data_IF_768612970173
#
_entry.id   IF_768612970173
#
_cell.length_a   1.000
_cell.length_b   1.000
_cell.length_c   1.000
_cell.angle_alpha   90.00
_cell.angle_beta   90.00
_cell.angle_gamma   90.00
#
_symmetry.space_group_name_H-M   'P 1'
#
loop_
_entity.id
_entity.type
_entity.pdbx_description
1 polymer ?
#
# COMPACT_ATOMS: atom_id res chain seq x y z
N UNK A 1 -11.70 48.58 15.46
CA UNK A 1 -11.24 47.89 14.27
C UNK A 1 -11.33 46.15 14.92
N UNK A 2 -11.78 45.18 14.06
CA UNK A 2 -11.50 43.57 14.42
C UNK A 2 -10.06 43.10 13.55
N UNK A 3 -9.32 42.60 14.54
CA UNK A 3 -8.14 42.25 14.30
C UNK A 3 -8.13 41.10 13.44
N UNK A 4 -9.12 40.54 12.70
CA UNK A 4 -9.62 39.23 12.00
C UNK A 4 -9.70 39.36 10.64
N UNK A 5 -9.40 40.60 9.70
CA UNK A 5 -9.69 40.27 8.23
C UNK A 5 -8.48 39.26 7.74
N UNK A 6 -8.47 37.69 7.36
CA UNK A 6 -8.05 37.52 5.96
C UNK A 6 -6.67 36.49 6.56
N UNK A 7 -6.83 36.11 7.74
CA UNK A 7 -5.73 35.16 8.49
C UNK A 7 -5.86 33.76 7.49
N UNK A 8 -5.15 33.69 6.75
CA UNK A 8 -5.15 31.81 6.16
C UNK A 8 -3.94 31.57 6.83
N UNK A 9 -3.92 29.80 7.71
CA UNK A 9 -3.18 29.13 8.06
C UNK A 9 -2.85 27.70 7.25
N UNK A 10 -1.73 27.60 7.22
CA UNK A 10 -1.30 26.98 6.24
C UNK A 10 -0.68 25.52 6.57
N UNK A 11 -1.37 24.14 6.59
CA UNK A 11 -0.78 22.87 7.33
C UNK A 11 -0.19 22.50 6.41
N UNK A 12 1.61 21.72 6.64
CA UNK A 12 2.55 21.14 5.68
C UNK A 12 2.78 19.87 6.03
N UNK A 13 2.00 18.69 5.22
CA UNK A 13 2.81 17.25 5.48
C UNK A 13 4.30 17.07 5.09
N UNK A 14 4.97 16.91 5.44
CA UNK A 14 6.09 16.25 4.57
C UNK A 14 6.10 15.12 4.42
N UNK A 15 6.76 14.59 3.08
CA UNK A 15 6.87 12.99 2.86
C UNK A 15 7.45 12.00 4.08
N UNK A 16 8.25 12.40 4.68
CA UNK A 16 8.99 11.18 5.43
C UNK A 16 8.32 11.44 6.91
N UNK A 17 7.08 12.39 6.73
CA UNK A 17 6.05 12.33 7.86
C UNK A 17 4.53 11.32 7.93
N UNK A 18 4.92 11.35 6.34
CA UNK A 18 3.99 10.86 5.82
C UNK A 18 3.97 9.08 5.36
N UNK A 19 5.29 9.13 5.47
CA UNK A 19 5.75 7.72 5.38
C UNK A 19 6.29 7.06 6.63
N UNK A 20 6.72 7.87 7.49
CA UNK A 20 6.63 7.34 9.08
C UNK A 20 5.03 7.12 9.50
N UNK A 21 3.97 7.96 9.07
CA UNK A 21 2.92 7.52 9.51
C UNK A 21 2.31 6.28 8.79
N UNK A 22 2.76 6.34 7.55
CA UNK A 22 2.07 4.56 6.82
C UNK A 22 2.98 3.37 7.51
N UNK A 23 3.99 3.52 8.03
CA UNK A 23 4.89 2.34 8.64
C UNK A 23 4.53 2.49 10.26
N UNK A 24 3.98 3.07 10.32
CA UNK A 24 3.35 3.47 12.12
C UNK A 24 1.94 2.64 12.16
N UNK A 25 1.02 3.11 10.66
CA UNK A 25 -0.24 1.93 10.87
C UNK A 25 0.22 0.78 9.69
N UNK A 26 0.87 0.40 9.49
CA UNK A 26 0.96 -0.86 9.03
C UNK A 26 1.59 -1.74 9.91
N UNK A 27 2.76 -0.82 10.83
CA UNK A 27 3.20 -2.02 11.78
C UNK A 27 1.79 -1.97 13.31
N UNK A 28 1.39 -1.00 13.04
CA UNK A 28 0.33 -1.11 14.44
C UNK A 28 -0.78 -1.84 13.63
N UNK A 29 -1.28 -2.41 12.54
CA UNK A 29 -2.22 -3.29 11.88
C UNK A 29 -2.04 -3.63 10.42
N UNK A 30 -1.13 -4.60 10.47
CA UNK A 30 -0.92 -5.61 9.36
C UNK A 30 -1.58 -6.19 8.38
N UNK A 31 -2.35 -6.39 8.94
CA UNK A 31 -3.91 -6.64 8.11
C UNK A 31 -4.20 -6.26 7.14
N UNK A 32 -3.95 -5.09 7.26
CA UNK A 32 -4.13 -4.24 6.42
C UNK A 32 -3.45 -4.24 4.74
N UNK A 33 -2.08 -4.91 4.90
CA UNK A 33 -1.62 -5.35 3.77
C UNK A 33 -1.42 -7.03 3.47
N UNK A 34 -2.45 -7.72 4.21
CA UNK A 34 -2.21 -8.67 4.29
C UNK A 34 -3.40 -9.83 3.89
N UNK A 35 -3.85 -10.40 3.33
CA UNK A 35 -5.31 -10.90 2.67
C UNK A 35 -5.28 -12.62 2.27
N UNK A 36 -6.14 -13.03 2.69
CA UNK A 36 -6.00 -14.51 2.49
C UNK A 36 -7.27 -15.11 2.52
N UNK A 37 -7.70 -16.32 1.37
CA UNK A 37 -8.59 -17.53 1.75
C UNK A 37 -8.46 -18.41 2.83
N UNK A 38 -9.18 -19.25 3.38
CA UNK A 38 -9.69 -19.87 3.96
C UNK A 38 -8.35 -21.29 4.61
N UNK A 39 -7.60 -21.43 3.22
CA UNK A 39 -6.75 -22.30 3.32
C UNK A 39 -5.52 -21.61 3.90
N UNK A 40 -5.20 -20.33 3.37
CA UNK A 40 -4.40 -19.81 3.77
C UNK A 40 -4.39 -18.71 5.51
N UNK A 41 -5.79 -17.80 5.63
CA UNK A 41 -5.96 -17.11 6.52
C UNK A 41 -7.58 -17.59 6.43
N UNK A 42 -7.65 -18.53 7.61
CA UNK A 42 -9.00 -18.91 7.44
C UNK A 42 -9.92 -18.87 8.95
N UNK A 43 -9.20 -17.44 9.61
CA UNK A 43 -9.85 -16.35 10.61
C UNK A 43 -9.12 -14.92 10.75
N UNK A 44 -9.71 -14.66 10.67
CA UNK A 44 -8.99 -12.96 10.57
C UNK A 44 -8.21 -12.61 12.01
N UNK A 45 -6.95 -11.94 11.84
CA UNK A 45 -6.14 -12.09 13.00
C UNK A 45 -5.43 -10.75 12.94
N UNK A 46 -4.81 -10.18 13.48
CA UNK A 46 -4.27 -8.77 13.86
C UNK A 46 -3.09 -8.58 12.38
N UNK A 47 -2.85 -9.83 11.78
CA UNK A 47 -1.89 -9.72 11.07
C UNK A 47 -2.46 -10.38 9.14
N UNK A 48 -3.60 -10.83 9.59
CA UNK A 48 -4.14 -11.15 7.96
C UNK A 48 -5.71 -10.79 8.44
N UNK A 49 -6.42 -10.14 6.74
CA UNK A 49 -7.88 -10.13 6.79
C UNK A 49 -8.40 -11.56 6.22
N UNK A 50 -9.45 -12.59 6.78
CA UNK A 50 -9.57 -13.49 5.66
C UNK A 50 -10.98 -12.77 4.84
N UNK A 51 -10.62 -13.44 3.91
CA UNK A 51 -11.06 -13.22 2.53
C UNK A 51 -12.22 -14.53 1.93
N UNK A 52 -12.87 -14.57 1.00
CA UNK A 52 -13.09 -15.49 0.48
C UNK A 52 -12.75 -16.17 -0.72
N UNK A 53 -12.14 -17.72 -0.77
CA UNK A 53 -11.74 -17.97 -1.70
C UNK A 53 -12.37 -17.91 -3.36
N UNK A 54 -11.41 -17.73 -4.24
CA UNK A 54 -12.17 -17.29 -5.52
C UNK A 54 -13.05 -18.49 -6.15
N UNK A 55 -14.50 -18.14 -6.20
CA UNK A 55 -15.48 -19.40 -6.68
C UNK A 55 -15.40 -19.62 -8.05
N UNK A 56 -14.96 -20.76 -7.79
CA UNK A 56 -15.09 -22.38 -9.12
C UNK A 56 -15.67 -23.23 -9.23
N UNK A 57 -16.48 -23.84 -10.20
CA UNK A 57 -17.33 -24.56 -10.14
C UNK A 57 -16.24 -26.27 -9.72
N UNK A 58 -16.74 -27.20 -8.89
CA UNK A 58 -15.88 -28.32 -8.65
C UNK A 58 -14.97 -28.44 -7.90
N UNK A 59 -14.07 -27.31 -7.52
CA UNK A 59 -12.65 -27.67 -6.93
C UNK A 59 -12.83 -27.35 -5.20
N UNK A 60 -14.47 -26.35 -4.59
CA UNK A 60 -14.58 -25.97 -3.34
C UNK A 60 -13.90 -24.53 -3.56
N UNK A 61 -13.40 -23.55 -4.52
CA UNK A 61 -12.57 -22.47 -4.96
C UNK A 61 -11.04 -22.86 -4.86
N UNK A 62 -10.61 -21.36 -5.73
CA UNK A 62 -9.28 -21.14 -5.38
C UNK A 62 -8.86 -20.60 -4.83
N UNK A 63 -8.37 -21.42 -4.02
CA UNK A 63 -7.59 -20.56 -2.60
C UNK A 63 -6.16 -19.56 -2.84
N UNK A 64 -6.00 -18.68 -2.02
CA UNK A 64 -5.28 -17.70 -2.32
C UNK A 64 -4.72 -16.95 -1.55
N UNK A 65 -3.36 -16.54 -1.47
CA UNK A 65 -3.25 -15.02 -0.44
C UNK A 65 -2.59 -13.85 -1.17
N UNK A 66 -2.72 -12.68 -0.60
CA UNK A 66 -2.28 -11.56 -0.87
C UNK A 66 -1.06 -10.64 -0.06
N UNK A 67 -0.09 -10.45 0.08
CA UNK A 67 0.39 -9.41 0.74
C UNK A 67 1.22 -8.36 0.28
N UNK A 68 1.02 -7.55 1.08
CA UNK A 68 1.98 -6.11 0.28
C UNK A 68 3.54 -5.67 1.43
N UNK A 69 4.36 -5.58 1.27
CA UNK A 69 5.23 -4.88 2.22
C UNK A 69 4.64 -3.29 2.60
N UNK A 70 5.54 -2.49 3.34
CA UNK A 70 4.80 -1.59 3.79
C UNK A 70 5.22 -0.71 2.69
N UNK A 71 4.15 0.16 2.00
CA UNK A 71 5.01 0.99 0.45
C UNK A 71 5.19 2.02 1.13
N UNK A 72 6.37 2.78 0.21
CA UNK A 72 6.42 3.85 0.55
C UNK A 72 6.08 5.05 -0.66
N UNK A 73 5.82 5.95 -0.04
CA UNK A 73 5.17 7.41 -0.72
C UNK A 73 6.79 7.78 -1.05
N UNK A 74 6.34 8.58 -2.45
CA UNK A 74 7.22 9.67 -2.88
C UNK A 74 6.44 10.55 -3.80
N UNK A 75 6.81 12.06 -3.24
CA UNK A 75 5.76 13.10 -3.64
C UNK A 75 6.57 14.21 -4.98
N UNK A 76 6.06 14.78 -5.72
CA UNK A 76 6.38 15.43 -6.46
C UNK A 76 6.97 16.64 -6.17
N UNK A 77 8.58 16.96 -6.01
CA UNK A 77 9.21 16.21 -7.32
C UNK A 77 9.79 15.18 -6.40
N UNK A 78 9.96 13.77 -7.21
CA UNK A 78 10.19 12.66 -6.97
C UNK A 78 11.96 12.27 -6.30
N UNK A 79 12.45 11.86 -5.43
CA UNK A 79 13.56 11.60 -5.05
C UNK A 79 13.92 10.38 -5.64
N UNK A 80 12.97 8.86 -5.87
CA UNK A 80 13.11 8.08 -6.14
C UNK A 80 13.21 7.39 -7.65
N UNK A 81 13.65 6.85 -8.85
CA UNK A 81 12.88 6.36 -9.56
C UNK A 81 11.69 5.72 -10.04
N UNK A 82 11.02 6.39 -11.15
CA UNK A 82 9.83 5.29 -11.71
C UNK A 82 10.27 4.71 -12.79
N UNK A 83 9.72 2.90 -12.74
CA UNK A 83 10.02 2.40 -14.54
C UNK A 83 9.46 3.54 -15.31
N UNK A 84 10.16 3.52 -16.82
CA UNK A 84 9.83 4.07 -17.44
C UNK A 84 8.62 4.63 -17.92
N UNK A 85 7.69 3.85 -17.98
CA UNK A 85 6.29 3.71 -18.06
C UNK A 85 5.39 4.80 -17.09
N UNK A 86 5.90 4.99 -16.14
CA UNK A 86 5.35 6.06 -15.10
C UNK A 86 5.88 7.32 -15.37
N UNK A 87 5.62 8.69 -14.91
CA UNK A 87 5.76 9.85 -15.10
C UNK A 87 4.83 10.19 -13.86
N UNK A 88 5.98 10.86 -12.90
CA UNK A 88 5.01 11.45 -11.50
C UNK A 88 4.93 13.12 -11.91
N UNK A 89 3.48 13.41 -12.11
CA UNK A 89 3.34 14.78 -12.17
C UNK A 89 2.91 15.93 -10.92
N UNK A 90 3.11 16.88 -11.25
CA UNK A 90 2.35 17.85 -10.12
C UNK A 90 1.00 17.70 -9.73
N UNK A 91 0.94 17.52 -7.83
CA UNK A 91 0.09 17.10 -7.11
C UNK A 91 -0.09 15.71 -7.05
N UNK A 92 1.02 14.99 -7.99
CA UNK A 92 0.56 13.61 -7.70
C UNK A 92 1.34 12.79 -6.85
N UNK A 93 2.07 11.50 -6.12
CA UNK A 93 2.39 10.65 -5.39
C UNK A 93 3.10 9.77 -6.26
N UNK A 94 3.88 9.55 -6.28
CA UNK A 94 4.20 7.67 -6.34
C UNK A 94 4.11 6.82 -5.37
N UNK A 95 3.62 5.44 -5.28
CA UNK A 95 3.90 4.47 -4.24
C UNK A 95 4.95 2.81 -5.17
N UNK A 96 5.42 2.82 -3.98
CA UNK A 96 6.36 1.60 -4.07
C UNK A 96 6.43 0.56 -3.16
N UNK A 97 5.69 -0.39 -4.06
CA UNK A 97 6.00 -1.68 -3.01
C UNK A 97 6.08 -3.34 -3.58
N UNK A 98 6.36 -3.98 -2.95
CA UNK A 98 6.53 -5.53 -3.08
C UNK A 98 4.83 -6.70 -2.61
N UNK A 99 4.66 -6.97 -3.72
CA UNK A 99 3.10 -7.96 -3.44
C UNK A 99 3.87 -8.84 -3.57
N UNK A 100 3.65 -10.05 -2.97
CA UNK A 100 4.01 -11.61 -2.65
C UNK A 100 2.29 -12.04 -3.01
N UNK A 101 2.54 -13.01 -3.97
CA UNK A 101 0.84 -13.76 -4.33
C UNK A 101 1.19 -15.28 -4.27
N UNK A 102 0.34 -15.67 -3.43
CA UNK A 102 0.38 -17.30 -3.23
C UNK A 102 -0.71 -17.80 -4.09
N UNK A 103 -1.63 -18.64 -4.31
CA UNK A 103 -2.12 -20.01 -4.68
C UNK A 103 -2.36 -21.32 -4.42
N UNK A 104 -2.97 -21.66 -3.63
CA UNK A 104 -2.84 -23.26 -3.48
C UNK A 104 -2.82 -24.23 -4.70
N UNK A 105 -2.07 -24.35 -5.22
CA UNK A 105 -2.23 -25.49 -6.52
C UNK A 105 -2.19 -26.90 -6.38
N UNK A 106 -3.45 -27.58 -5.94
CA UNK A 106 -3.70 -29.24 -5.86
C UNK A 106 -3.01 -29.95 -6.52
N UNK A 107 -2.10 -30.04 -7.63
CA UNK A 107 -1.10 -30.71 -8.69
C UNK A 107 -0.67 -31.71 -7.76
N UNK A 108 -0.75 -33.04 -7.89
CA UNK A 108 0.24 -33.73 -6.89
C UNK A 108 1.69 -33.41 -7.37
N UNK A 109 2.06 -33.94 -5.61
CA UNK A 109 3.56 -33.21 -5.33
C UNK A 109 4.44 -33.74 -6.41
N UNK A 110 5.04 -31.77 -6.54
CA UNK A 110 6.61 -31.97 -7.16
C UNK A 110 7.09 -30.89 -6.83
N UNK A 111 8.41 -31.27 -6.36
CA UNK A 111 10.22 -30.88 -6.19
C UNK A 111 9.56 -29.56 -5.54
N UNK A 112 10.15 -29.20 -4.11
CA UNK A 112 10.19 -27.71 -4.14
C UNK A 112 11.07 -26.56 -5.10
N UNK A 113 10.87 -25.71 -4.92
CA UNK A 113 11.46 -24.16 -5.87
C UNK A 113 12.76 -24.55 -5.79
N UNK A 114 13.69 -24.14 -6.73
CA UNK A 114 15.25 -23.95 -6.51
C UNK A 114 15.46 -22.70 -5.79
N UNK A 115 15.83 -22.17 -4.65
CA UNK A 115 16.00 -20.98 -4.35
C UNK A 115 17.41 -20.44 -5.28
N UNK A 116 16.91 -19.78 -6.37
CA UNK A 116 17.45 -18.90 -7.35
C UNK A 116 18.37 -17.73 -5.90
N UNK A 117 19.64 -18.44 -5.63
CA UNK A 117 21.09 -17.75 -5.50
C UNK A 117 21.38 -16.30 -6.24
N UNK A 118 20.99 -15.24 -5.42
CA UNK A 118 22.01 -14.47 -6.08
C UNK A 118 22.88 -13.01 -5.13
N UNK A 119 24.28 -12.92 -5.42
CA UNK A 119 25.17 -12.76 -4.67
C UNK A 119 25.40 -11.35 -4.56
N UNK A 120 26.05 -10.65 -3.12
CA UNK A 120 26.32 -9.50 -2.93
C UNK A 120 25.35 -7.89 -3.37
N UNK A 121 25.25 -7.36 -2.08
CA UNK A 121 26.30 -6.32 -1.60
C UNK A 121 25.84 -5.82 -0.47
N UNK A 122 26.51 -4.38 0.10
CA UNK A 122 25.91 -3.99 1.45
C UNK A 122 25.78 -4.05 2.62
N UNK A 123 26.22 -3.45 4.06
CA UNK A 123 25.99 -3.73 5.04
C UNK A 123 24.52 -3.31 5.79
N UNK A 124 23.75 -2.30 4.99
CA UNK A 124 22.44 -1.93 4.88
C UNK A 124 21.30 -3.19 4.39
N UNK A 125 21.43 -3.65 3.21
CA UNK A 125 20.84 -4.50 2.93
C UNK A 125 20.78 -5.88 3.32
N UNK A 126 22.62 -5.93 4.04
CA UNK A 126 22.01 -7.23 4.86
C UNK A 126 21.11 -6.84 6.15
N UNK A 127 21.09 -5.54 6.61
CA UNK A 127 19.95 -5.75 7.90
C UNK A 127 18.61 -5.95 7.06
N UNK A 128 18.36 -4.93 5.84
CA UNK A 128 17.01 -4.99 5.09
C UNK A 128 16.83 -6.83 4.89
N UNK A 129 17.57 -7.43 4.09
CA UNK A 129 17.51 -8.96 4.01
C UNK A 129 17.49 -9.84 5.48
N UNK A 130 17.99 -9.45 6.18
CA UNK A 130 17.56 -10.43 7.66
C UNK A 130 16.31 -9.76 8.15
N UNK A 131 15.71 -8.78 7.75
CA UNK A 131 14.63 -8.09 8.34
C UNK A 131 13.93 -8.92 7.41
N UNK A 132 13.77 -8.87 6.14
CA UNK A 132 12.68 -9.94 5.18
C UNK A 132 13.05 -10.89 5.47
N UNK A 133 14.28 -12.01 5.97
CA UNK A 133 14.25 -13.42 5.95
C UNK A 133 13.58 -13.36 7.26
N UNK A 134 14.06 -12.95 8.55
CA UNK A 134 12.81 -13.05 9.77
C UNK A 134 11.58 -12.83 9.39
N UNK A 135 11.24 -11.85 8.21
CA UNK A 135 9.80 -11.92 8.05
C UNK A 135 9.19 -12.95 7.26
N UNK A 136 10.02 -13.72 6.01
CA UNK A 136 10.29 -15.04 6.18
C UNK A 136 10.02 -15.54 6.50
N UNK A 137 10.75 -16.12 7.78
CA UNK A 137 10.78 -17.01 8.85
C UNK A 137 9.44 -17.16 9.55
N UNK A 138 9.29 -15.78 9.92
CA UNK A 138 7.58 -15.82 10.83
C UNK A 138 6.44 -16.02 9.68
N UNK A 139 7.16 -15.88 8.18
CA UNK A 139 5.89 -16.06 7.25
C UNK A 139 5.30 -17.59 7.34
N UNK A 140 6.45 -18.62 7.37
CA UNK A 140 6.39 -19.81 7.69
C UNK A 140 5.53 -20.98 8.52
N UNK A 141 5.68 -20.01 9.65
CA UNK A 141 5.06 -20.46 10.75
C UNK A 141 3.14 -20.48 10.70
N UNK A 142 3.42 -19.78 9.84
CA UNK A 142 1.59 -19.64 9.84
C UNK A 142 1.22 -19.72 8.21
N UNK A 143 1.52 -21.17 8.22
CA UNK A 143 0.60 -22.16 6.94
C UNK A 143 -0.27 -22.54 7.74
N UNK A 144 -1.27 -22.25 7.20
CA UNK A 144 -3.01 -22.19 7.12
C UNK A 144 -2.98 -23.64 6.34
N UNK A 145 -3.80 -24.21 6.14
CA UNK A 145 -4.41 -25.22 5.53
C UNK A 145 -4.15 -25.83 3.81
N UNK A 146 -3.44 -24.67 3.44
CA UNK A 146 -3.27 -24.71 2.25
C UNK A 146 -1.79 -25.80 1.83
N UNK A 147 -2.20 -26.85 0.78
CA UNK A 147 -1.49 -28.08 0.92
C UNK A 147 -0.20 -27.68 -0.35
N UNK A 148 -0.33 -27.15 -1.42
CA UNK A 148 0.82 -27.21 -2.06
C UNK A 148 1.24 -25.59 -2.93
N UNK A 149 1.64 -24.69 -1.97
CA UNK A 149 1.52 -23.00 -2.05
C UNK A 149 2.37 -22.78 -3.01
N UNK A 150 1.87 -22.55 -4.32
CA UNK A 150 2.84 -21.88 -5.17
C UNK A 150 2.72 -19.89 -5.10
N UNK A 151 3.93 -19.55 -4.46
CA UNK A 151 4.28 -17.92 -4.20
C UNK A 151 5.22 -17.42 -5.31
N UNK A 152 4.90 -16.17 -5.76
CA UNK A 152 5.80 -15.13 -6.34
C UNK A 152 5.80 -14.09 -5.37
N UNK A 153 6.98 -12.95 -5.78
CA UNK A 153 6.78 -11.93 -5.25
C UNK A 153 7.17 -10.95 -6.47
N UNK A 154 6.61 -9.97 -6.58
CA UNK A 154 6.45 -9.04 -7.65
C UNK A 154 6.52 -7.80 -7.25
N UNK A 155 7.46 -6.90 -8.15
CA UNK A 155 7.86 -5.18 -7.75
C UNK A 155 6.28 -4.50 -8.12
N UNK A 156 6.13 -3.56 -7.55
CA UNK A 156 4.87 -2.45 -8.03
C UNK A 156 5.15 -1.15 -7.85
N UNK A 157 4.95 -0.33 -8.84
CA UNK A 157 5.13 0.82 -8.58
C UNK A 157 3.56 1.60 -9.21
N UNK A 158 3.25 2.43 -8.70
CA UNK A 158 2.16 3.26 -8.33
C UNK A 158 1.68 4.76 -8.71
N UNK A 159 1.20 5.38 -9.58
CA UNK A 159 1.17 7.12 -9.36
C UNK A 159 -0.72 7.25 -8.99
N UNK A 160 -0.88 7.89 -7.90
CA UNK A 160 -1.81 8.59 -7.65
C UNK A 160 -1.56 10.03 -7.01
N UNK A 161 -3.04 10.31 -6.81
CA UNK A 161 -3.66 11.85 -6.39
C UNK A 161 -4.15 11.83 -5.22
N UNK A 162 -4.30 12.79 -4.44
CA UNK A 162 -4.70 12.86 -3.00
C UNK A 162 -6.20 13.76 -3.49
N UNK A 163 -7.32 12.94 -2.76
CA UNK A 163 -8.72 13.66 -3.24
C UNK A 163 -9.40 14.08 -1.55
N UNK A 164 -10.15 14.91 -1.75
CA UNK A 164 -11.27 15.64 -0.57
C UNK A 164 -11.79 14.79 -0.60
N UNK A 165 -12.82 13.98 0.64
CA UNK A 165 -13.51 12.93 0.95
C UNK A 165 -14.17 13.41 2.48
N UNK A 166 -14.73 12.40 2.94
CA UNK A 166 -15.28 12.81 4.21
C UNK A 166 -15.55 11.23 5.08
N UNK A 167 -15.06 11.38 6.17
CA UNK A 167 -15.27 10.30 7.24
C UNK A 167 -16.07 10.29 8.46
N UNK A 168 -17.02 9.46 8.84
CA UNK A 168 -17.80 9.69 9.62
C UNK A 168 -18.49 11.22 10.24
N UNK A 169 -18.55 12.21 8.74
CA UNK A 169 -19.43 13.39 8.27
C UNK A 169 -18.60 14.36 8.69
N UNK A 170 -17.02 14.04 9.25
CA UNK A 170 -16.03 15.22 9.08
C UNK A 170 -15.05 15.02 7.90
N UNK A 171 -14.61 16.11 7.32
CA UNK A 171 -13.90 16.32 6.19
C UNK A 171 -12.55 15.41 6.38
N UNK A 172 -12.17 14.77 5.46
CA UNK A 172 -11.06 13.63 5.37
C UNK A 172 -10.19 14.14 3.91
N UNK A 173 -9.18 13.45 3.75
CA UNK A 173 -8.09 13.17 2.78
C UNK A 173 -8.33 11.66 2.09
N UNK A 174 -9.06 11.16 1.18
CA UNK A 174 -8.94 9.99 0.51
C UNK A 174 -7.58 9.94 -0.43
N UNK A 175 -7.16 8.69 -1.50
CA UNK A 175 -6.39 8.48 -2.21
C UNK A 175 -7.05 7.87 -3.68
N UNK A 176 -6.29 7.90 -4.63
CA UNK A 176 -6.90 7.71 -5.52
C UNK A 176 -5.95 7.26 -6.76
N UNK A 177 -5.76 5.92 -7.34
CA UNK A 177 -4.63 5.64 -8.00
C UNK A 177 -5.21 5.32 -9.09
N UNK A 178 -4.16 6.18 -10.18
CA UNK A 178 -4.19 6.37 -11.51
C UNK A 178 -3.56 5.43 -12.18
N UNK A 179 -2.26 5.19 -12.13
CA UNK A 179 -1.58 3.80 -12.94
C UNK A 179 -1.17 3.16 -11.66
N UNK A 180 -0.76 1.47 -11.94
CA UNK A 180 0.29 0.83 -12.18
C UNK A 180 1.24 0.17 -12.92
N UNK A 181 1.82 -0.12 -12.49
CA UNK A 181 2.96 -0.83 -13.63
C UNK A 181 3.77 -2.16 -12.60
N UNK A 182 3.83 -2.97 -12.88
CA UNK A 182 4.23 -4.26 -12.70
C UNK A 182 6.37 -4.07 -13.21
N UNK A 183 7.11 -4.88 -12.63
CA UNK A 183 8.50 -5.05 -12.99
C UNK A 183 8.65 -6.30 -13.09
N UNK A 184 9.35 -6.67 -14.21
CA UNK A 184 10.04 -7.82 -14.66
C UNK A 184 9.03 -8.59 -15.57
N UNK A 185 7.69 -8.84 -15.17
CA UNK A 185 6.75 -9.60 -15.66
C UNK A 185 6.90 -9.39 -17.51
N UNK A 186 6.60 -10.95 -17.77
CA UNK A 186 6.50 -11.36 -19.46
C UNK A 186 6.06 -12.53 -19.20
N UNK A 187 5.05 -12.83 -20.63
CA UNK A 187 4.83 -11.70 -21.32
C UNK A 187 3.98 -10.37 -21.15
N UNK A 188 3.99 -9.21 -22.15
CA UNK A 188 3.17 -8.28 -21.85
C UNK A 188 2.05 -8.26 -21.62
N UNK A 189 1.18 -9.89 -22.13
CA UNK A 189 0.00 -9.84 -21.70
C UNK A 189 -0.67 -10.32 -20.32
N UNK A 190 0.35 -10.95 -19.87
CA UNK A 190 0.28 -11.37 -18.19
C UNK A 190 0.65 -10.35 -17.62
N UNK A 191 1.26 -9.55 -17.61
CA UNK A 191 2.07 -8.08 -17.12
C UNK A 191 0.69 -7.23 -16.86
N UNK A 192 -0.35 -7.19 -17.95
CA UNK A 192 -1.52 -6.14 -17.88
C UNK A 192 -2.39 -6.72 -17.04
N UNK A 193 -2.29 -8.54 -17.35
CA UNK A 193 -3.48 -8.83 -16.48
C UNK A 193 -3.54 -8.77 -15.14
N UNK A 194 -1.99 -8.93 -14.62
CA UNK A 194 -1.67 -8.70 -13.22
C UNK A 194 -1.73 -7.02 -12.84
N UNK A 195 -1.69 -6.13 -13.47
CA UNK A 195 -1.64 -4.85 -13.65
C UNK A 195 -2.79 -4.53 -13.30
N UNK A 196 -3.87 -5.35 -13.96
CA UNK A 196 -5.70 -4.66 -13.60
C UNK A 196 -6.08 -5.37 -12.51
N UNK A 197 -5.76 -6.79 -12.27
CA UNK A 197 -6.07 -7.55 -11.07
C UNK A 197 -5.45 -6.90 -9.12
N UNK A 198 -4.11 -6.17 -9.74
CA UNK A 198 -3.66 -5.87 -8.46
C UNK A 198 -3.80 -4.21 -8.32
N UNK A 199 -4.03 -3.50 -9.29
CA UNK A 199 -4.60 -2.22 -9.13
C UNK A 199 -6.19 -2.23 -8.82
N UNK A 200 -6.76 -3.16 -9.21
CA UNK A 200 -8.72 -3.12 -8.66
C UNK A 200 -8.39 -3.69 -7.34
N UNK A 201 -7.19 -4.38 -6.58
CA UNK A 201 -7.55 -4.71 -5.37
C UNK A 201 -6.43 -3.26 -4.67
N UNK A 202 -5.76 -3.18 -4.96
CA UNK A 202 -4.91 -1.60 -4.34
C UNK A 202 -6.25 -0.56 -4.21
N UNK A 203 -7.12 -0.61 -5.37
CA UNK A 203 -8.05 1.24 -5.35
C UNK A 203 -9.11 0.39 -4.25
N UNK A 204 -9.47 -1.06 -3.94
CA UNK A 204 -10.37 -1.01 -3.26
C UNK A 204 -9.83 -1.28 -1.66
N UNK A 205 -8.37 -1.50 -1.20
CA UNK A 205 -7.67 -0.77 -0.31
C UNK A 205 -7.70 0.85 0.06
N UNK A 206 -7.30 1.71 -0.85
CA UNK A 206 -6.47 2.48 -0.70
C UNK A 206 -8.68 3.38 -0.33
N UNK A 207 -9.51 3.49 -0.65
CA UNK A 207 -11.01 2.69 -0.78
C UNK A 207 -11.71 3.38 1.07
N UNK A 208 -10.89 2.45 1.42
CA UNK A 208 -10.56 2.42 2.72
C UNK A 208 -10.00 3.24 3.95
N UNK A 209 -9.27 4.19 2.96
CA UNK A 209 -7.90 4.87 3.62
C UNK A 209 -8.79 6.35 3.19
N UNK A 210 -9.18 6.59 4.39
CA UNK A 210 -9.48 7.99 4.75
C UNK A 210 -8.71 8.71 6.02
N UNK A 211 -7.60 10.11 5.65
CA UNK A 211 -7.61 10.41 6.83
C UNK A 211 -7.90 11.30 7.08
N UNK A 212 -8.58 11.59 8.53
CA UNK A 212 -9.67 12.63 9.31
C UNK A 212 -8.79 14.05 9.62
N UNK A 213 -9.20 15.06 8.60
CA UNK A 213 -8.91 15.97 9.20
C UNK A 213 -9.37 16.64 10.03
N UNK A 214 -8.89 16.86 11.45
CA UNK A 214 -9.49 17.32 12.50
C UNK A 214 -8.65 18.81 12.71
N UNK A 215 -9.39 19.73 13.21
CA UNK A 215 -9.00 20.88 12.80
C UNK A 215 -8.09 21.11 14.09
N UNK A 216 -6.84 21.46 13.60
CA UNK A 216 -5.75 21.89 14.97
C UNK A 216 -6.61 22.96 15.67
N UNK A 217 -6.33 22.67 17.06
CA UNK A 217 -6.97 23.64 17.75
C UNK A 217 -5.72 24.26 18.50
N UNK A 218 -5.51 25.43 18.69
CA UNK A 218 -4.47 26.38 18.99
C UNK A 218 -4.67 27.33 19.67
N UNK A 219 -5.28 26.77 20.92
CA UNK A 219 -5.80 27.60 22.49
C UNK A 219 -7.26 28.00 22.08
N UNK A 220 -7.89 28.90 21.79
CA UNK A 220 -9.17 29.21 21.88
C UNK A 220 -9.67 29.22 20.42
N UNK A 221 -8.97 29.30 19.07
CA UNK A 221 -9.44 29.09 17.73
C UNK A 221 -9.26 27.63 17.10
N UNK A 222 -10.59 27.14 16.35
CA UNK A 222 -10.08 26.11 15.72
C UNK A 222 -10.13 26.10 14.19
N UNK A 223 -8.75 25.48 13.95
CA UNK A 223 -8.86 25.72 12.22
C UNK A 223 -9.70 25.02 11.71
N UNK A 224 -10.37 25.32 10.44
CA UNK A 224 -11.54 24.82 9.45
C UNK A 224 -10.48 24.27 8.44
N UNK A 225 -9.92 23.34 7.68
CA UNK A 225 -9.70 23.39 6.25
C UNK A 225 -10.57 24.26 5.27
N UNK A 226 -9.87 24.73 4.85
CA UNK A 226 -11.21 25.85 3.56
C UNK A 226 -10.19 25.21 2.06
N UNK A 227 -9.41 24.81 2.10
CA UNK A 227 -8.79 24.56 0.48
C UNK A 227 -7.69 23.35 0.64
N UNK A 228 -7.73 22.53 -0.02
CA UNK A 228 -6.50 21.38 0.27
C UNK A 228 -7.27 19.67 0.38
N UNK A 229 -7.11 18.98 0.34
CA UNK A 229 -5.36 18.61 0.78
C UNK A 229 -4.82 19.13 -1.59
N UNK A 230 -3.50 19.78 -0.74
CA UNK A 230 -2.64 19.71 -2.57
C UNK A 230 -1.37 19.58 -2.44
N UNK A 231 -0.67 18.68 -3.18
CA UNK A 231 0.89 18.14 -3.20
C UNK A 231 1.76 18.88 -4.54
N UNK A 232 2.58 19.44 -3.41
CA UNK A 232 3.67 20.69 -3.39
C UNK A 232 4.61 20.25 -3.32
N UNK A 233 5.70 19.85 -4.00
CA UNK A 233 7.48 19.63 -3.41
C UNK A 233 7.09 18.14 -2.87
N UNK A 234 7.85 18.10 -1.43
CA UNK A 234 7.59 17.23 -0.70
C UNK A 234 6.71 17.40 0.51
N UNK A 235 5.81 18.15 0.05
CA UNK A 235 4.57 18.35 0.74
C UNK A 235 3.24 18.52 0.98
N UNK A 236 2.44 18.13 1.55
CA UNK A 236 0.77 18.27 1.62
C UNK A 236 0.52 19.43 2.32
N UNK A 237 -0.15 20.37 1.37
CA UNK A 237 -0.68 21.49 1.86
C UNK A 237 -2.34 21.73 1.90
N UNK A 238 -2.61 22.37 3.27
CA UNK A 238 -3.74 22.37 3.41
C UNK A 238 -4.58 23.69 3.69
N UNK A 239 -5.25 24.85 3.37
CA UNK A 239 -5.44 26.01 3.84
C UNK A 239 -6.61 26.24 4.06
N UNK A 240 -6.72 26.89 5.63
CA UNK A 240 -8.08 27.15 6.57
C UNK A 240 -8.03 28.44 7.11
N UNK A 241 -9.44 28.79 7.57
CA UNK A 241 -9.75 30.26 8.23
C UNK A 241 -9.90 30.09 9.20
N UNK A 242 -9.60 30.92 10.54
CA UNK A 242 -9.55 30.78 11.84
C UNK A 242 -11.03 31.22 12.49
#
# INVERSE_FOLDING_TARGET
MSLTEGWAVFVSAHESALNDLVTALTTARPHFLSYGSPAFTPVSTRFDTAMAAIPFPGTGGIDWHVRFTTPHLDLYKQEDPLPPELTLGPGEFSLTTTVQLCVDCTSRGGKGDPTHGDRAQGADERAAREAAKAERERWDESRGKARNPICTELGVAAIGHLVPTSSGGEPAVGFALDAIELVDVTPDSLESVLECLLGTVLRAVLATLAIPLSAIRVGAFTLTPAQGPLIEADAVLARGSL
#
